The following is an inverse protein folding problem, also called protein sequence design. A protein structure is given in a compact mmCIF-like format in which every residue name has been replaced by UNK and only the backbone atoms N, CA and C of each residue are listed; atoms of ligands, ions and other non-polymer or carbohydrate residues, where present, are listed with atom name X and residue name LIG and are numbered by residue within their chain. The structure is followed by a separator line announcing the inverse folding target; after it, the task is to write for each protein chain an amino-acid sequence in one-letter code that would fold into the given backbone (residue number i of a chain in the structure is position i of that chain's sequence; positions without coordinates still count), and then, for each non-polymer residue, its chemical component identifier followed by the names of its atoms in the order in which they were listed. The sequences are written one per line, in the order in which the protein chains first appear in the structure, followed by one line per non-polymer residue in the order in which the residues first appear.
data_IF_690892162256
#
_entry.id   IF_690892162256
#
_cell.length_a   1.000
_cell.length_b   1.000
_cell.length_c   1.000
_cell.angle_alpha   90.00
_cell.angle_beta   90.00
_cell.angle_gamma   90.00
#
_symmetry.space_group_name_H-M   'P 1'
#
loop_
_entity.id
_entity.type
_entity.pdbx_description
1 polymer ?
#
# COMPACT_ATOMS: atom_id res chain seq x y z
N UNK A 1 -22.43 -1.99 -38.83
CA UNK A 1 -21.37 -2.46 -38.40
C UNK A 1 -20.72 -1.48 -37.35
N UNK A 2 -20.93 -1.63 -36.06
CA UNK A 2 -20.48 -1.58 -35.45
C UNK A 2 -18.55 -1.16 -34.88
N UNK A 3 -18.35 -0.21 -35.40
CA UNK A 3 -16.73 -0.40 -35.52
C UNK A 3 -16.20 0.04 -33.54
N UNK A 4 -15.55 -0.80 -33.22
CA UNK A 4 -15.65 -0.53 -32.03
C UNK A 4 -13.69 -0.25 -32.17
N UNK A 5 -13.50 0.90 -32.03
CA UNK A 5 -12.02 1.17 -31.50
C UNK A 5 -11.33 0.35 -30.44
N UNK A 6 -11.49 0.28 -29.32
CA UNK A 6 -11.19 -0.28 -28.37
C UNK A 6 -10.39 -2.33 -28.47
N UNK A 7 -11.91 -2.96 -29.73
CA UNK A 7 -11.11 -4.27 -30.16
C UNK A 7 -10.05 -4.05 -31.06
N UNK A 8 -9.71 -2.97 -31.81
CA UNK A 8 -8.62 -3.14 -32.35
C UNK A 8 -7.25 -2.61 -31.58
N UNK A 9 -7.80 -1.51 -31.03
CA UNK A 9 -6.06 -1.14 -29.69
C UNK A 9 -6.37 -2.66 -28.92
N UNK A 10 -6.86 -3.29 -28.72
CA UNK A 10 -6.85 -4.56 -27.90
C UNK A 10 -6.04 -5.48 -28.39
N UNK A 11 -6.11 -5.60 -29.58
CA UNK A 11 -5.44 -6.60 -30.91
C UNK A 11 -4.13 -5.97 -31.31
N UNK A 12 -4.15 -5.14 -31.54
CA UNK A 12 -2.81 -4.44 -31.30
C UNK A 12 -1.91 -4.30 -30.22
N UNK A 13 -2.71 -4.53 -29.10
CA UNK A 13 -1.60 -4.28 -27.62
C UNK A 13 -1.44 -6.24 -27.20
N UNK A 14 -2.30 -6.78 -27.84
CA UNK A 14 -1.84 -7.97 -27.28
C UNK A 14 -0.99 -8.68 -28.76
N UNK A 15 -1.04 -8.20 -30.16
CA UNK A 15 0.21 -9.23 -30.78
C UNK A 15 1.39 -7.99 -30.54
N UNK A 16 1.73 -6.92 -29.98
CA UNK A 16 2.89 -6.31 -29.56
C UNK A 16 2.90 -7.26 -28.46
N UNK A 17 2.60 -7.03 -27.32
CA UNK A 17 3.12 -8.13 -26.26
C UNK A 17 3.09 -9.58 -26.69
N UNK A 18 3.00 -9.65 -27.62
CA UNK A 18 3.18 -11.45 -28.26
C UNK A 18 4.33 -11.64 -28.76
N UNK A 19 4.58 -10.21 -29.39
CA UNK A 19 5.93 -10.31 -30.63
C UNK A 19 7.27 -9.76 -29.54
N UNK A 20 6.79 -8.77 -28.34
CA UNK A 20 7.66 -8.35 -27.35
C UNK A 20 8.18 -9.54 -26.47
N UNK A 21 6.80 -10.13 -26.43
CA UNK A 21 7.59 -11.56 -25.21
C UNK A 21 8.21 -12.55 -26.01
N UNK A 22 7.88 -12.77 -27.40
CA UNK A 22 9.39 -13.82 -27.82
C UNK A 22 10.39 -13.50 -28.50
N UNK A 23 10.28 -11.86 -28.35
CA UNK A 23 12.03 -11.07 -28.69
C UNK A 23 12.43 -10.94 -27.49
N UNK A 24 12.14 -10.63 -26.20
CA UNK A 24 12.47 -10.58 -24.86
C UNK A 24 12.75 -12.36 -24.69
N UNK A 25 12.01 -13.38 -24.92
CA UNK A 25 12.48 -14.48 -24.75
C UNK A 25 14.07 -14.45 -25.48
N UNK A 26 14.21 -14.69 -26.60
CA UNK A 26 15.02 -15.11 -27.46
C UNK A 26 16.10 -14.30 -26.55
N UNK A 27 16.04 -12.89 -26.20
CA UNK A 27 16.99 -11.86 -25.96
C UNK A 27 17.55 -11.85 -24.45
N UNK A 28 16.47 -12.58 -23.16
CA UNK A 28 17.09 -13.25 -22.24
C UNK A 28 17.61 -14.73 -22.21
N UNK A 29 17.70 -14.89 -23.07
CA UNK A 29 18.54 -16.36 -23.62
C UNK A 29 20.15 -16.46 -23.82
N UNK A 30 20.41 -14.77 -24.32
CA UNK A 30 21.39 -14.44 -24.95
C UNK A 30 22.35 -14.03 -23.76
N UNK A 31 23.44 -14.98 -23.31
CA UNK A 31 24.28 -14.48 -21.95
C UNK A 31 24.82 -12.68 -22.53
N UNK A 32 25.18 -12.69 -23.62
CA UNK A 32 25.69 -11.30 -23.78
C UNK A 32 24.45 -10.38 -23.26
N UNK A 33 23.20 -10.32 -24.19
CA UNK A 33 22.09 -9.60 -23.76
C UNK A 33 21.91 -9.58 -21.79
N UNK A 34 21.72 -10.34 -21.74
CA UNK A 34 22.09 -10.46 -19.75
C UNK A 34 23.01 -9.55 -19.34
N UNK A 35 23.87 -10.09 -19.53
CA UNK A 35 25.47 -9.41 -19.03
C UNK A 35 25.51 -7.61 -19.01
N UNK A 36 24.95 -6.84 -20.68
CA UNK A 36 24.49 -5.70 -20.68
C UNK A 36 23.04 -5.15 -20.09
N UNK A 37 22.29 -5.73 -20.16
CA UNK A 37 20.68 -5.57 -19.14
C UNK A 37 21.31 -5.53 -17.98
N UNK A 38 22.13 -6.67 -16.94
CA UNK A 38 22.65 -6.00 -15.46
C UNK A 38 23.79 -5.13 -15.32
N UNK A 39 24.86 -5.26 -16.31
CA UNK A 39 25.67 -3.84 -16.49
C UNK A 39 24.75 -2.18 -16.42
N UNK A 40 24.26 -2.56 -16.76
CA UNK A 40 23.14 -0.80 -17.20
C UNK A 40 22.57 -0.57 -16.31
N UNK A 41 21.92 -1.76 -15.67
CA UNK A 41 20.94 -1.93 -14.63
C UNK A 41 22.09 -1.58 -13.27
N UNK A 42 23.06 -1.89 -12.83
CA UNK A 42 24.00 -1.90 -11.86
C UNK A 42 24.08 -0.57 -12.12
N UNK A 43 24.55 0.45 -13.35
CA UNK A 43 25.31 1.85 -13.68
C UNK A 43 23.65 2.58 -13.35
N UNK A 44 22.64 2.25 -13.50
CA UNK A 44 21.70 3.55 -13.46
C UNK A 44 21.72 3.25 -11.62
N UNK A 45 21.39 2.13 -10.90
CA UNK A 45 21.34 2.01 -9.51
C UNK A 45 22.93 2.66 -8.88
N UNK A 46 23.93 2.97 -9.30
CA UNK A 46 25.22 3.51 -8.74
C UNK A 46 24.70 4.92 -9.00
N UNK A 47 24.39 5.73 -9.82
CA UNK A 47 24.18 6.79 -10.69
C UNK A 47 22.70 6.78 -9.53
N UNK A 48 21.85 6.29 -8.97
CA UNK A 48 21.02 6.62 -8.53
C UNK A 48 21.31 7.00 -6.72
N UNK A 49 22.42 6.04 -6.43
CA UNK A 49 23.00 5.86 -5.09
C UNK A 49 23.94 7.40 -5.21
N UNK A 50 24.98 7.79 -6.05
CA UNK A 50 25.58 8.66 -5.98
C UNK A 50 24.58 9.89 -6.12
N UNK A 51 23.41 10.09 -6.95
CA UNK A 51 22.64 11.47 -6.69
C UNK A 51 22.42 11.64 -5.65
N UNK A 52 21.81 10.58 -4.64
CA UNK A 52 21.02 10.44 -3.48
C UNK A 52 22.20 10.91 -2.67
N UNK A 53 23.31 10.26 -2.65
CA UNK A 53 24.23 10.43 -1.62
C UNK A 53 24.51 12.09 -1.86
N UNK A 54 24.68 12.91 -3.46
CA UNK A 54 25.15 14.05 -3.50
C UNK A 54 23.79 15.40 -3.47
N UNK A 55 22.53 14.64 -3.27
CA UNK A 55 21.54 15.43 -2.94
C UNK A 55 21.13 15.80 -1.88
N UNK A 56 21.34 14.54 -0.61
CA UNK A 56 20.99 14.21 0.70
C UNK A 56 22.06 15.45 1.42
N UNK A 57 22.66 15.84 1.12
CA UNK A 57 23.75 17.07 1.98
C UNK A 57 23.15 18.69 1.15
N UNK A 58 22.81 18.85 0.05
CA UNK A 58 22.36 19.94 -0.36
C UNK A 58 20.60 20.37 0.22
N UNK A 59 19.98 19.27 -0.11
CA UNK A 59 18.90 19.29 0.81
C UNK A 59 18.45 19.77 1.96
N UNK A 60 19.27 18.75 2.65
CA UNK A 60 19.63 18.98 4.35
C UNK A 60 20.22 20.22 4.58
N UNK A 61 21.69 20.83 3.83
CA UNK A 61 21.59 22.40 3.65
C UNK A 61 20.33 23.10 3.72
N UNK A 62 19.52 22.87 2.76
CA UNK A 62 18.48 23.43 1.84
C UNK A 62 17.13 23.74 3.06
N UNK A 63 17.05 22.80 4.41
CA UNK A 63 16.02 22.44 4.79
C UNK A 63 15.03 22.04 4.03
N UNK A 64 14.79 20.83 2.89
CA UNK A 64 14.39 20.67 2.39
C UNK A 64 14.20 19.17 2.94
N UNK A 65 13.06 18.64 2.39
CA UNK A 65 12.63 17.53 3.32
C UNK A 65 13.11 16.13 2.35
N UNK A 66 14.18 15.36 2.60
CA UNK A 66 14.93 14.20 2.23
C UNK A 66 13.59 13.23 1.62
N UNK A 67 14.57 12.14 0.89
CA UNK A 67 13.44 10.72 0.84
C UNK A 67 13.43 10.19 2.21
N UNK A 68 14.38 10.25 2.88
CA UNK A 68 14.05 9.53 3.88
C UNK A 68 13.52 10.09 4.81
N UNK A 69 13.31 11.52 4.76
CA UNK A 69 12.02 12.45 6.08
C UNK A 69 10.76 11.65 5.19
N UNK A 70 11.34 11.53 4.17
CA UNK A 70 9.50 11.37 3.73
C UNK A 70 8.95 10.56 4.03
N UNK A 71 9.81 9.09 3.95
CA UNK A 71 9.74 7.67 4.16
C UNK A 71 9.31 7.67 6.06
N UNK A 72 9.70 8.31 6.85
CA UNK A 72 9.61 8.39 8.02
C UNK A 72 8.16 8.87 8.25
N UNK A 73 8.29 9.92 7.94
CA UNK A 73 6.59 11.01 7.82
C UNK A 73 5.70 9.97 7.17
N UNK A 74 5.44 8.78 6.43
CA UNK A 74 4.82 8.06 5.77
C UNK A 74 4.48 6.71 6.69
N UNK A 75 5.88 6.23 7.34
CA UNK A 75 5.66 5.03 8.30
C UNK A 75 5.10 5.66 9.46
N UNK A 76 4.93 6.79 10.21
CA UNK A 76 4.62 7.61 10.85
C UNK A 76 2.87 7.85 10.74
N UNK A 77 2.56 8.13 9.29
CA UNK A 77 1.30 8.29 9.43
C UNK A 77 0.48 7.25 9.17
N UNK A 78 1.25 6.24 8.85
CA UNK A 78 0.60 4.61 8.75
C UNK A 78 -0.02 3.97 10.21
N UNK A 79 1.51 4.72 10.62
CA UNK A 79 1.00 4.02 12.45
C UNK A 79 0.15 4.95 13.17
N UNK A 80 -0.26 5.76 13.09
CA UNK A 80 -1.60 6.62 13.53
C UNK A 80 -2.84 6.29 12.75
N UNK A 81 -2.79 6.05 11.56
CA UNK A 81 -3.88 5.35 10.64
C UNK A 81 -4.28 4.03 11.50
N UNK A 82 -3.28 3.06 11.79
CA UNK A 82 -3.56 1.74 12.42
C UNK A 82 -4.03 2.28 13.77
N UNK A 83 -3.60 2.83 14.76
CA UNK A 83 -3.83 3.16 15.65
C UNK A 83 -5.12 3.96 15.96
N UNK A 84 -5.46 4.70 15.15
CA UNK A 84 -7.34 5.51 14.90
C UNK A 84 -8.08 4.01 14.79
N UNK A 85 -7.34 3.08 13.62
CA UNK A 85 -8.55 2.12 13.47
C UNK A 85 -8.41 0.97 15.31
N UNK A 86 -7.65 0.67 15.55
CA UNK A 86 -7.81 0.15 17.06
C UNK A 86 -8.63 0.77 17.69
N UNK A 87 -8.80 2.45 18.16
CA UNK A 87 -9.22 2.83 19.08
C UNK A 87 -11.02 3.04 18.59
N UNK A 88 -11.23 2.84 16.75
CA UNK A 88 -12.62 3.13 16.50
C UNK A 88 -12.64 1.38 17.31
N UNK A 89 -12.39 0.85 16.84
CA UNK A 89 -12.88 -0.69 17.39
C UNK A 89 -12.62 -0.84 18.33
N UNK A 90 -12.27 -0.75 19.67
CA UNK A 90 -12.52 -0.21 20.78
C UNK A 90 -13.70 0.33 21.21
N UNK A 91 -13.54 1.47 20.60
CA UNK A 91 -14.83 2.45 20.76
C UNK A 91 -15.98 2.11 20.40
N UNK A 92 -16.40 1.13 19.29
CA UNK A 92 -17.07 0.06 19.22
C UNK A 92 -17.67 -1.38 19.92
N UNK A 93 -16.73 -1.88 20.44
CA UNK A 93 -16.64 -2.81 21.49
C UNK A 93 -17.63 -2.26 22.82
N UNK A 94 -16.74 -0.61 23.10
CA UNK A 94 -17.78 -0.45 24.50
C UNK A 94 -19.00 -0.08 24.20
N UNK A 95 -19.46 0.61 23.19
CA UNK A 95 -20.75 1.11 22.37
C UNK A 95 -21.84 -0.66 22.84
N UNK A 96 -21.29 -1.38 21.96
CA UNK A 96 -21.94 -2.84 22.52
C UNK A 96 -21.96 -3.32 24.19
N UNK A 97 -21.04 -3.08 24.56
CA UNK A 97 -21.20 -3.45 25.87
C UNK A 97 -22.22 -2.56 26.85
N UNK A 98 -22.06 -1.26 26.52
CA UNK A 98 -23.06 -0.43 26.99
C UNK A 98 -24.12 -0.70 26.92
N UNK A 99 -24.43 -0.97 25.34
CA UNK A 99 -26.00 -1.35 24.62
C UNK A 99 -26.04 -2.79 25.82
N UNK A 100 -25.61 -3.47 26.22
CA UNK A 100 -25.68 -4.69 26.14
C UNK A 100 -25.79 -4.76 27.94
N UNK A 101 -25.49 -3.73 28.21
CA UNK A 101 -25.43 -3.37 30.41
C UNK A 101 -26.91 -2.97 30.37
N UNK A 102 -27.01 -1.64 29.52
CA UNK A 102 -28.37 -1.07 29.96
C UNK A 102 -29.62 -2.01 28.56
N UNK A 103 -29.46 -3.05 28.22
CA UNK A 103 -30.54 -3.98 28.14
C UNK A 103 -30.85 -5.06 29.31
N UNK A 104 -30.04 -5.09 30.03
CA UNK A 104 -30.14 -6.28 30.80
C UNK A 104 -31.11 -5.83 31.67
N UNK A 105 -32.82 -6.45 32.16
CA UNK A 105 -33.61 -6.04 32.86
C UNK A 105 -32.99 -6.02 34.24
N UNK A 106 -33.63 -4.66 35.34
CA UNK A 106 -33.09 -4.67 36.55
C UNK A 106 -34.11 -5.90 36.75
N UNK A 107 -33.77 -6.79 37.44
CA UNK A 107 -34.35 -8.31 38.16
C UNK A 107 -35.55 -7.72 39.39
N UNK A 108 -36.53 -7.97 39.19
CA UNK A 108 -37.39 -8.02 39.81
C UNK A 108 -37.51 -8.59 40.59
N UNK A 109 -37.22 -8.15 41.92
CA UNK A 109 -37.85 -8.55 43.30
C UNK A 109 -38.47 -8.29 43.80
N UNK A 110 -39.18 -8.20 43.10
CA UNK A 110 -40.51 -8.31 43.86
C UNK A 110 -41.30 -9.38 44.43
N UNK A 111 -41.44 -10.06 45.01
CA UNK A 111 -42.01 -11.30 45.63
C UNK A 111 -41.61 -11.68 46.72
N UNK A 112 -42.24 -11.39 48.17
CA UNK A 112 -43.25 -11.83 48.86
C UNK A 112 -43.71 -10.83 50.04
N UNK A 113 -44.43 -10.07 50.08
CA UNK A 113 -45.23 -9.64 51.27
C UNK A 113 -46.86 -10.00 50.99
N UNK A 114 -47.24 -11.47 51.26
CA UNK A 114 -48.44 -11.50 51.70
C UNK A 114 -49.32 -12.56 52.77
N UNK A 115 -48.78 -11.77 53.66
CA UNK A 115 -49.97 -12.68 55.04
C UNK A 115 -51.30 -13.45 54.55
N UNK A 116 -51.45 -14.85 55.08
CA UNK A 116 -52.73 -15.37 55.43
C UNK A 116 -52.41 -16.55 56.35
#
# INVERSE_FOLDING_TARGET
MNFDPFSMHKNMTQQWEKMMGEYLSQQVRDPAFMQVLSQNMQQMLDMEQLIQKQLQPILTKLNLPTKESLEKLYESLHTLESKNLDLEEEVMSLKQELVKIKSKPKASSTKKAKKD
#
